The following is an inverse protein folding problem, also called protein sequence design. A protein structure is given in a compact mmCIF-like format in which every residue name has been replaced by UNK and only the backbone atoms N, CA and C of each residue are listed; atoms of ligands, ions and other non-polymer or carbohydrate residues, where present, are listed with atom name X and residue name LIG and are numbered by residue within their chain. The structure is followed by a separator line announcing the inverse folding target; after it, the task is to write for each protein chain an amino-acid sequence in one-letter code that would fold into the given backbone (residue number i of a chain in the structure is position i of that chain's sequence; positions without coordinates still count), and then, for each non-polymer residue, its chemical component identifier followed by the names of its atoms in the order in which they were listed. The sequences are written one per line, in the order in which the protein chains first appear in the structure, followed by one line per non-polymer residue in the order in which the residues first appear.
data_IF_576779929245
#
_entry.id   IF_576779929245
#
_cell.length_a   1.000
_cell.length_b   1.000
_cell.length_c   1.000
_cell.angle_alpha   90.00
_cell.angle_beta   90.00
_cell.angle_gamma   90.00
#
_symmetry.space_group_name_H-M   'P 1'
#
loop_
_entity.id
_entity.type
_entity.pdbx_description
1 polymer ?
#
# COMPACT_ATOMS: atom_id res chain seq x y z
N UNK A 1 -2.69 17.11 42.85
CA UNK A 1 -4.39 16.89 42.65
C UNK A 1 -5.14 18.02 42.61
N UNK A 2 -6.14 18.07 41.59
CA UNK A 2 -7.39 19.29 41.67
C UNK A 2 -7.94 18.29 41.17
N UNK A 3 -9.34 18.29 41.67
CA UNK A 3 -10.40 17.36 40.82
C UNK A 3 -12.06 17.43 41.20
N UNK A 4 -12.35 18.75 40.55
CA UNK A 4 -13.54 18.89 40.58
C UNK A 4 -14.77 18.70 39.78
N UNK A 5 -15.79 18.21 40.03
CA UNK A 5 -17.09 18.59 39.71
C UNK A 5 -17.55 17.52 38.44
N UNK A 6 -18.16 16.26 38.75
CA UNK A 6 -19.63 16.41 38.24
C UNK A 6 -20.50 15.70 39.34
N UNK A 7 -21.46 16.74 39.50
CA UNK A 7 -22.51 16.51 40.45
C UNK A 7 -23.78 15.48 40.20
N UNK A 8 -23.73 14.04 40.53
CA UNK A 8 -24.55 13.22 40.51
C UNK A 8 -26.11 13.97 40.07
N UNK A 9 -26.74 13.94 38.81
CA UNK A 9 -28.11 14.53 38.78
C UNK A 9 -28.87 12.85 39.17
N UNK A 10 -29.41 13.38 40.76
CA UNK A 10 -30.67 12.54 40.31
C UNK A 10 -31.92 12.52 39.21
N UNK A 11 -32.05 11.49 38.68
CA UNK A 11 -33.23 11.64 37.48
C UNK A 11 -34.71 10.75 38.23
N UNK A 12 -35.56 11.59 38.60
CA UNK A 12 -36.66 11.32 38.88
C UNK A 12 -37.39 10.38 38.12
N UNK A 13 -37.33 9.09 38.23
CA UNK A 13 -38.61 8.49 37.13
C UNK A 13 -40.13 9.25 37.59
N UNK A 14 -40.58 9.95 36.47
CA UNK A 14 -42.13 10.02 37.32
C UNK A 14 -42.61 9.08 36.12
N UNK A 15 -43.62 8.17 36.38
CA UNK A 15 -44.49 7.26 36.01
C UNK A 15 -45.68 8.07 34.75
N UNK A 16 -46.34 7.27 33.97
CA UNK A 16 -46.33 6.79 32.88
C UNK A 16 -47.74 7.52 32.42
N UNK A 17 -47.72 8.58 31.01
CA UNK A 17 -49.23 8.47 30.83
C UNK A 17 -49.18 8.60 29.27
N UNK A 18 -49.37 7.33 28.75
CA UNK A 18 -49.81 7.69 27.55
C UNK A 18 -50.68 9.18 26.72
N UNK A 19 -49.95 9.60 25.91
CA UNK A 19 -50.36 10.50 25.29
C UNK A 19 -50.94 9.86 23.69
N UNK A 20 -51.82 10.14 22.62
CA UNK A 20 -51.64 9.93 21.19
C UNK A 20 -51.35 11.55 20.57
N UNK A 21 -50.97 11.55 19.83
CA UNK A 21 -50.73 12.81 18.80
C UNK A 21 -50.27 12.04 17.57
N UNK A 22 -50.32 12.59 16.33
CA UNK A 22 -50.36 12.09 15.24
C UNK A 22 -49.26 12.05 14.51
N UNK A 23 -48.87 10.58 13.74
CA UNK A 23 -48.37 10.55 12.62
C UNK A 23 -47.93 11.44 11.93
N UNK A 24 -46.65 11.63 12.32
CA UNK A 24 -45.70 12.62 11.47
C UNK A 24 -44.72 11.44 10.56
N UNK A 25 -45.24 11.87 9.45
CA UNK A 25 -44.59 10.77 7.82
C UNK A 25 -43.39 10.84 8.10
N UNK A 26 -42.28 9.57 8.79
CA UNK A 26 -41.20 9.57 8.60
C UNK A 26 -41.09 9.37 6.95
N UNK A 27 -40.93 10.35 6.32
CA UNK A 27 -40.29 10.32 4.96
C UNK A 27 -39.45 9.90 4.84
N UNK A 28 -39.03 8.55 4.57
CA UNK A 28 -38.22 7.80 4.24
C UNK A 28 -36.53 8.44 3.42
N UNK A 29 -35.97 8.99 3.65
CA UNK A 29 -35.04 9.90 2.62
C UNK A 29 -34.21 8.30 2.27
N UNK A 30 -34.80 7.74 1.57
CA UNK A 30 -34.72 7.33 0.47
C UNK A 30 -33.31 7.87 -0.64
N UNK A 31 -31.93 8.01 0.29
CA UNK A 31 -30.83 8.11 -0.20
C UNK A 31 -30.47 7.27 -1.07
N UNK A 32 -30.45 7.08 -2.93
CA UNK A 32 -30.13 6.02 -3.64
C UNK A 32 -29.27 5.39 -2.85
N UNK A 33 -28.92 4.45 -2.10
CA UNK A 33 -27.69 3.40 -1.90
C UNK A 33 -27.07 3.12 -3.00
N UNK A 34 -27.69 2.97 -4.03
CA UNK A 34 -27.18 2.11 -5.38
C UNK A 34 -26.13 2.87 -6.34
N UNK A 35 -26.27 4.48 -6.17
CA UNK A 35 -25.26 5.23 -6.59
C UNK A 35 -23.74 5.31 -5.70
N UNK A 36 -24.22 5.42 -4.49
CA UNK A 36 -23.29 5.82 -3.45
C UNK A 36 -22.07 4.61 -3.16
N UNK A 37 -22.90 3.27 -3.52
CA UNK A 37 -22.11 1.89 -3.59
C UNK A 37 -21.33 1.58 -5.25
N UNK A 38 -22.07 2.11 -6.22
CA UNK A 38 -21.29 1.83 -7.65
C UNK A 38 -20.27 2.72 -7.33
N UNK A 39 -20.37 4.04 -7.19
CA UNK A 39 -19.02 4.90 -7.25
C UNK A 39 -17.93 4.79 -6.54
N UNK A 40 -17.92 4.22 -5.07
CA UNK A 40 -17.25 3.77 -4.49
C UNK A 40 -16.61 2.47 -4.84
N UNK A 41 -17.18 1.39 -5.39
CA UNK A 41 -16.66 0.37 -6.18
C UNK A 41 -15.64 1.25 -7.68
N UNK A 42 -16.29 1.71 -8.80
CA UNK A 42 -15.40 2.43 -9.68
C UNK A 42 -14.43 3.40 -8.78
N UNK A 43 -14.19 4.20 -7.63
CA UNK A 43 -13.02 4.47 -7.53
C UNK A 43 -11.94 3.26 -6.52
N UNK A 44 -12.22 2.06 -6.46
CA UNK A 44 -11.47 1.27 -5.35
C UNK A 44 -10.72 0.57 -6.86
N UNK A 45 -11.53 0.05 -7.94
CA UNK A 45 -11.17 0.11 -9.82
C UNK A 45 -9.99 0.56 -10.33
N UNK A 46 -10.47 2.20 -9.89
CA UNK A 46 -9.14 2.82 -10.93
C UNK A 46 -7.91 2.95 -9.70
N UNK A 47 -8.12 2.89 -8.11
CA UNK A 47 -6.80 3.08 -7.49
C UNK A 47 -6.25 1.18 -7.76
N UNK A 48 -6.42 0.29 -8.10
CA UNK A 48 -6.51 -1.00 -7.96
C UNK A 48 -5.69 -1.20 -9.37
N UNK A 49 -5.78 -0.09 -10.70
CA UNK A 49 -5.39 -0.27 -12.01
C UNK A 49 -4.19 0.24 -11.59
N UNK A 50 -4.25 1.88 -11.43
CA UNK A 50 -3.19 2.63 -10.91
C UNK A 50 -1.95 1.90 -9.85
N UNK A 51 -2.20 0.89 -8.95
CA UNK A 51 -1.39 0.42 -8.32
C UNK A 51 -0.82 -0.88 -8.62
N UNK A 52 -1.78 -1.25 -10.27
CA UNK A 52 -1.08 -2.33 -11.01
C UNK A 52 -0.03 -1.90 -11.96
N UNK A 53 -0.14 -0.86 -12.39
CA UNK A 53 0.65 -0.17 -13.38
C UNK A 53 1.75 0.21 -12.49
N UNK A 54 1.61 1.14 -11.34
CA UNK A 54 2.74 1.13 -10.40
C UNK A 54 3.38 -0.01 -10.53
N UNK A 55 2.94 -1.15 -10.17
CA UNK A 55 3.89 -2.44 -9.53
C UNK A 55 4.52 -3.14 -10.89
N UNK A 56 4.14 -3.26 -11.83
CA UNK A 56 4.31 -4.08 -13.11
C UNK A 56 5.60 -2.59 -13.40
N UNK A 57 5.38 -1.54 -13.88
CA UNK A 57 6.93 -0.45 -13.96
C UNK A 57 7.77 -0.66 -12.95
N UNK A 58 7.66 -0.61 -11.73
CA UNK A 58 8.70 -0.83 -10.70
C UNK A 58 8.84 -2.45 -10.67
N UNK A 59 8.75 -3.49 -11.07
CA UNK A 59 8.83 -5.28 -11.05
C UNK A 59 9.70 -4.76 -12.30
N UNK A 60 9.25 -3.91 -13.86
CA UNK A 60 9.82 -4.30 -14.94
C UNK A 60 11.47 -3.74 -14.77
N UNK A 61 11.48 -2.56 -14.21
CA UNK A 61 13.05 -1.87 -13.90
C UNK A 61 14.29 -2.56 -12.69
N UNK A 62 13.45 -3.16 -11.64
CA UNK A 62 14.31 -3.59 -11.00
C UNK A 62 14.95 -5.60 -11.86
N UNK A 63 13.87 -5.56 -12.47
CA UNK A 63 14.37 -6.75 -13.01
C UNK A 63 15.11 -6.67 -14.48
N UNK A 64 15.32 -5.72 -15.28
CA UNK A 64 16.05 -4.63 -15.88
C UNK A 64 17.56 -4.62 -15.27
N UNK A 65 17.86 -4.23 -13.67
CA UNK A 65 18.96 -3.49 -12.82
C UNK A 65 19.43 -5.29 -12.77
N UNK A 66 18.67 -6.42 -12.21
CA UNK A 66 19.15 -7.37 -11.90
C UNK A 66 19.65 -7.96 -13.44
N UNK A 67 19.25 -8.16 -14.27
CA UNK A 67 19.54 -8.26 -15.93
C UNK A 67 21.08 -7.91 -16.27
N UNK A 68 21.04 -6.57 -15.59
CA UNK A 68 22.62 -5.99 -16.12
C UNK A 68 23.40 -6.12 -14.86
N UNK A 69 23.42 -6.76 -13.73
CA UNK A 69 24.32 -7.20 -12.93
C UNK A 69 24.55 -8.22 -13.32
N UNK A 70 23.96 -9.45 -13.33
CA UNK A 70 24.17 -10.91 -13.85
C UNK A 70 24.92 -11.02 -15.61
N UNK A 71 24.77 -10.06 -16.48
CA UNK A 71 25.15 -10.05 -17.52
C UNK A 71 26.69 -9.34 -18.13
N UNK A 72 26.83 -8.72 -16.78
CA UNK A 72 28.60 -8.52 -16.68
C UNK A 72 29.51 -8.08 -17.65
N UNK A 73 28.62 -7.56 -19.14
CA UNK A 73 29.23 -7.24 -19.97
C UNK A 73 28.99 -5.90 -20.71
N UNK A 74 28.26 -5.05 -19.80
CA UNK A 74 27.58 -3.69 -19.84
C UNK A 74 27.91 -2.96 -19.16
N UNK A 75 28.97 -2.20 -19.16
CA UNK A 75 29.74 -1.19 -17.72
C UNK A 75 28.78 0.38 -18.00
N UNK A 76 27.77 0.09 -18.37
CA UNK A 76 27.37 1.30 -18.81
C UNK A 76 25.55 1.40 -18.23
N UNK A 77 25.52 0.80 -17.49
CA UNK A 77 23.83 1.31 -17.49
C UNK A 77 23.81 1.10 -15.73
N UNK A 78 24.49 1.65 -15.13
CA UNK A 78 23.73 2.47 -13.74
C UNK A 78 24.00 3.41 -13.24
N UNK A 79 24.98 4.37 -14.10
CA UNK A 79 24.67 6.42 -13.77
C UNK A 79 22.62 6.37 -14.37
N UNK A 80 22.75 5.94 -15.55
CA UNK A 80 21.27 6.64 -16.39
C UNK A 80 20.32 5.94 -15.75
N UNK A 81 19.94 5.31 -14.97
CA UNK A 81 18.78 4.92 -14.44
C UNK A 81 18.57 5.43 -13.35
N UNK A 82 19.23 6.09 -12.53
CA UNK A 82 18.24 6.63 -11.30
C UNK A 82 17.95 7.99 -11.70
N UNK A 83 17.60 8.45 -12.89
CA UNK A 83 17.33 9.56 -13.62
C UNK A 83 15.44 9.12 -13.83
N UNK A 84 15.48 8.00 -14.80
CA UNK A 84 14.26 7.56 -15.05
C UNK A 84 13.09 7.11 -13.90
N UNK A 85 14.26 6.76 -12.59
CA UNK A 85 13.29 6.61 -11.17
C UNK A 85 12.92 7.97 -10.49
N UNK A 86 13.42 8.87 -10.26
CA UNK A 86 13.14 10.40 -10.26
C UNK A 86 11.50 11.20 -10.51
N UNK A 87 11.35 10.17 -11.73
CA UNK A 87 10.01 10.79 -12.03
C UNK A 87 8.62 11.14 -11.32
N UNK A 88 8.62 9.32 -10.79
CA UNK A 88 7.87 9.13 -9.50
C UNK A 88 8.10 8.87 -8.44
N UNK A 89 7.33 10.12 -8.15
CA UNK A 89 7.24 10.69 -6.45
C UNK A 89 8.56 11.17 -5.62
N UNK A 90 8.11 12.14 -4.49
CA UNK A 90 8.95 12.39 -3.39
C UNK A 90 9.20 11.12 -2.55
N UNK A 91 8.79 10.30 -2.76
CA UNK A 91 8.85 8.93 -1.95
C UNK A 91 10.43 9.11 -1.23
N UNK A 92 9.92 8.82 0.52
CA UNK A 92 11.29 8.70 1.53
C UNK A 92 12.56 7.70 0.99
N UNK A 93 13.83 8.38 1.12
CA UNK A 93 14.82 7.18 0.63
C UNK A 93 14.88 5.46 1.51
N UNK A 94 14.19 6.06 2.44
CA UNK A 94 13.96 5.25 3.35
C UNK A 94 13.11 3.74 2.67
N UNK A 95 11.79 4.09 2.29
CA UNK A 95 10.71 3.54 1.68
C UNK A 95 11.13 3.48 0.30
N UNK A 96 12.43 4.18 -0.39
CA UNK A 96 12.54 3.21 -1.71
C UNK A 96 13.51 2.29 -1.70
N UNK A 97 14.79 1.97 -0.38
CA UNK A 97 15.34 0.74 -0.06
C UNK A 97 14.71 -0.06 0.32
N UNK A 98 13.63 0.29 1.00
CA UNK A 98 12.96 -0.72 2.12
C UNK A 98 12.02 -2.03 0.64
N UNK A 99 11.15 -0.84 -0.07
CA UNK A 99 10.99 -1.88 -1.40
C UNK A 99 11.64 -2.60 -2.29
N UNK A 100 13.02 -2.03 -2.41
CA UNK A 100 13.58 -2.73 -3.46
C UNK A 100 14.34 -4.12 -2.40
N UNK A 101 14.73 -4.27 -1.03
CA UNK A 101 15.03 -5.61 -0.35
C UNK A 101 14.05 -5.83 -0.46
N UNK A 102 12.40 -5.80 -0.55
CA UNK A 102 11.53 -7.10 -0.41
C UNK A 102 11.33 -7.45 -1.50
N UNK A 103 11.76 -6.53 -2.69
CA UNK A 103 11.46 -7.28 -4.42
C UNK A 103 12.51 -8.03 -4.33
N UNK A 104 13.97 -7.93 -3.95
CA UNK A 104 14.81 -8.85 -4.16
C UNK A 104 14.36 -9.85 -3.25
N UNK A 105 13.67 -10.15 -2.29
CA UNK A 105 13.56 -11.58 -1.03
C UNK A 105 12.33 -11.81 -2.24
N UNK A 106 11.55 -11.02 -2.71
CA UNK A 106 10.24 -12.08 -3.52
C UNK A 106 10.97 -12.52 -4.70
N UNK A 107 12.23 -11.82 -5.61
CA UNK A 107 12.67 -12.08 -6.67
C UNK A 107 13.51 -13.64 -6.09
N UNK A 108 14.46 -14.07 -5.18
CA UNK A 108 15.17 -14.89 -4.83
C UNK A 108 14.16 -16.13 -4.57
N UNK A 109 12.90 -15.90 -3.89
CA UNK A 109 12.19 -16.66 -3.89
C UNK A 109 11.36 -17.59 -5.02
N UNK A 110 10.96 -16.32 -5.91
CA UNK A 110 10.17 -17.19 -7.47
C UNK A 110 11.75 -17.87 -7.92
N UNK A 111 12.83 -17.65 -7.89
CA UNK A 111 14.12 -18.21 -8.60
C UNK A 111 14.22 -19.75 -7.78
N UNK A 112 14.36 -19.64 -6.97
CA UNK A 112 14.41 -20.83 -6.25
C UNK A 112 13.08 -22.10 -6.22
N UNK A 113 11.81 -21.03 -6.40
CA UNK A 113 10.86 -22.15 -6.60
C UNK A 113 10.83 -22.65 -8.34
N UNK A 114 11.49 -22.08 -9.50
CA UNK A 114 11.92 -22.34 -10.47
C UNK A 114 12.88 -23.13 -10.84
N UNK A 115 13.24 -23.56 -9.64
CA UNK A 115 14.80 -24.31 -9.67
C UNK A 115 15.94 -23.87 -10.47
N UNK A 116 16.21 -22.42 -10.23
CA UNK A 116 17.28 -21.48 -10.48
C UNK A 116 17.85 -21.17 -9.23
N UNK A 117 18.65 -22.21 -8.28
CA UNK A 117 19.37 -21.91 -7.39
C UNK A 117 21.05 -21.16 -7.23
N UNK A 118 21.52 -22.08 -8.47
CA UNK A 118 22.93 -21.20 -8.55
C UNK A 118 22.66 -19.56 -8.73
N UNK A 119 21.51 -19.15 -10.07
CA UNK A 119 21.27 -17.70 -9.89
C UNK A 119 20.49 -17.25 -8.86
N UNK A 120 19.96 -17.51 -8.00
CA UNK A 120 19.37 -17.03 -6.40
C UNK A 120 20.60 -16.93 -5.54
N UNK A 121 21.60 -17.59 -5.78
CA UNK A 121 22.78 -17.45 -4.63
C UNK A 121 24.07 -16.61 -5.44
N UNK A 122 24.06 -16.62 -6.67
CA UNK A 122 24.86 -15.46 -7.31
C UNK A 122 24.41 -13.99 -6.80
N UNK A 123 22.84 -13.37 -6.83
CA UNK A 123 21.84 -12.58 -6.65
C UNK A 123 21.96 -12.61 -5.31
N UNK A 124 22.27 -13.49 -4.13
CA UNK A 124 22.25 -13.33 -2.88
C UNK A 124 23.91 -12.81 -2.75
N UNK A 125 24.82 -13.65 -3.05
CA UNK A 125 26.23 -13.26 -2.68
C UNK A 125 26.92 -11.97 -3.14
N UNK A 126 26.05 -11.62 -4.97
CA UNK A 126 26.93 -10.46 -4.72
C UNK A 126 26.42 -9.33 -3.88
N UNK A 127 25.65 -9.37 -3.26
CA UNK A 127 25.28 -8.12 -2.16
C UNK A 127 26.55 -8.43 -1.36
N UNK A 128 26.26 -9.51 -1.09
CA UNK A 128 27.78 -9.76 0.16
C UNK A 128 29.12 -9.22 -0.15
N UNK A 129 29.10 -8.96 -1.10
CA UNK A 129 30.75 -8.51 -1.73
C UNK A 129 30.72 -6.74 -1.63
N UNK A 130 29.26 -6.41 -2.46
CA UNK A 130 29.37 -4.80 -2.31
C UNK A 130 29.29 -4.03 -0.88
N UNK A 131 28.74 -4.93 0.65
CA UNK A 131 28.78 -4.50 2.02
C UNK A 131 30.19 -4.69 2.40
N UNK A 132 31.65 -4.90 1.68
CA UNK A 132 32.74 -5.15 2.20
C UNK A 132 33.51 -4.32 1.66
N UNK A 133 33.36 -3.37 0.80
CA UNK A 133 34.02 -1.77 0.70
C UNK A 133 33.93 -1.00 1.12
#
# INVERSE_FOLDING_TARGET
MKSDRSKVRLIDFKDGRRSNDPEEDQKSSEVPRGQSAQQHQTHLDSIFMLLEENIVTFVKNELKKIQNVVSSDYPECLESQREDEEVLDGEDEEQRRSSREAFEKITLHFLRRMKQEELADYLQSSKRISLKI
#
